data_IF_220924974579
#
_entry.id   IF_220924974579
#
_cell.length_a   1.000
_cell.length_b   1.000
_cell.length_c   1.000
_cell.angle_alpha   90.00
_cell.angle_beta   90.00
_cell.angle_gamma   90.00
#
_symmetry.space_group_name_H-M   'P 1'
#
loop_
_entity.id
_entity.type
_entity.pdbx_description
1 polymer ?
#
# COMPACT_ATOMS: atom_id res chain seq x y z
N UNK A 1 -20.10 -58.69 -45.78
CA UNK A 1 -20.17 -58.82 -44.72
C UNK A 1 -19.73 -57.52 -44.21
N UNK A 2 -20.43 -56.86 -43.65
CA UNK A 2 -20.39 -55.11 -43.00
C UNK A 2 -20.10 -55.62 -41.27
N UNK A 3 -19.40 -55.71 -40.91
CA UNK A 3 -19.60 -55.06 -39.22
C UNK A 3 -19.35 -53.58 -39.04
N UNK A 4 -20.55 -53.22 -38.64
CA UNK A 4 -21.05 -52.29 -38.28
C UNK A 4 -20.25 -51.45 -36.66
N UNK A 5 -19.50 -51.00 -36.57
CA UNK A 5 -19.01 -50.44 -35.09
C UNK A 5 -19.75 -49.53 -34.48
N UNK A 6 -20.87 -50.64 -33.44
CA UNK A 6 -21.40 -50.03 -32.66
C UNK A 6 -20.95 -48.83 -31.41
N UNK A 7 -20.40 -47.21 -31.63
CA UNK A 7 -20.00 -47.21 -30.76
C UNK A 7 -20.76 -46.85 -29.41
N UNK A 8 -20.87 -46.73 -28.81
CA UNK A 8 -21.63 -46.54 -27.44
C UNK A 8 -21.71 -45.07 -27.20
N UNK A 9 -23.13 -44.92 -27.07
CA UNK A 9 -23.44 -44.08 -26.91
C UNK A 9 -23.43 -42.98 -25.73
N UNK A 10 -22.28 -42.36 -25.77
CA UNK A 10 -22.03 -41.24 -23.95
C UNK A 10 -23.14 -40.94 -23.61
N UNK A 11 -23.72 -41.70 -22.54
CA UNK A 11 -24.99 -40.96 -21.40
C UNK A 11 -24.57 -40.00 -21.66
N UNK A 12 -25.06 -38.41 -21.89
CA UNK A 12 -24.95 -37.35 -21.28
C UNK A 12 -25.62 -36.78 -20.21
N UNK A 13 -25.02 -37.30 -18.88
CA UNK A 13 -26.35 -36.99 -17.34
C UNK A 13 -26.49 -35.19 -17.94
N UNK A 14 -27.34 -35.44 -17.54
CA UNK A 14 -28.54 -34.08 -18.13
C UNK A 14 -28.49 -33.48 -16.31
N UNK A 15 -28.08 -32.43 -15.64
CA UNK A 15 -27.96 -31.73 -14.58
C UNK A 15 -29.91 -31.57 -14.24
N UNK A 16 -30.23 -32.05 -12.87
CA UNK A 16 -31.03 -31.90 -12.52
C UNK A 16 -31.23 -30.41 -12.02
N UNK A 17 -32.74 -29.68 -11.56
CA UNK A 17 -32.95 -28.52 -11.55
C UNK A 17 -32.64 -28.16 -10.24
N UNK A 18 -33.06 -29.49 -9.50
CA UNK A 18 -32.42 -29.40 -7.67
C UNK A 18 -30.99 -29.31 -7.72
N UNK A 19 -30.56 -29.90 -8.18
CA UNK A 19 -28.74 -30.01 -7.89
C UNK A 19 -28.07 -28.92 -8.68
N UNK A 20 -29.00 -27.93 -9.67
CA UNK A 20 -28.61 -26.71 -9.92
C UNK A 20 -28.91 -25.70 -8.58
N UNK A 21 -30.13 -25.61 -7.73
CA UNK A 21 -30.22 -25.30 -6.18
C UNK A 21 -29.60 -25.22 -5.79
N UNK A 22 -29.71 -26.57 -5.18
CA UNK A 22 -28.34 -27.12 -4.11
C UNK A 22 -27.12 -26.35 -4.76
N UNK A 23 -26.42 -26.66 -5.28
CA UNK A 23 -25.14 -25.63 -5.77
C UNK A 23 -25.02 -24.39 -5.29
N UNK A 24 -26.00 -23.60 -6.39
CA UNK A 24 -26.44 -21.97 -6.01
C UNK A 24 -26.18 -21.93 -4.25
N UNK A 25 -27.38 -22.67 -3.77
CA UNK A 25 -27.17 -22.94 -2.18
C UNK A 25 -25.74 -22.75 -1.58
N UNK A 26 -25.24 -23.36 -2.01
CA UNK A 26 -23.87 -23.89 -1.16
C UNK A 26 -22.89 -22.36 -1.76
N UNK A 27 -22.74 -22.01 -3.19
CA UNK A 27 -22.16 -20.81 -2.82
C UNK A 27 -22.57 -19.56 -2.73
N UNK A 28 -23.97 -19.46 -2.50
CA UNK A 28 -24.38 -18.02 -1.92
C UNK A 28 -23.68 -18.32 -0.59
N UNK A 29 -24.31 -19.32 0.27
CA UNK A 29 -23.02 -19.40 1.97
C UNK A 29 -22.12 -19.32 1.66
N UNK A 30 -20.93 -19.73 1.17
CA UNK A 30 -19.70 -19.50 0.75
C UNK A 30 -19.54 -18.29 0.46
N UNK A 31 -19.84 -17.32 -0.21
CA UNK A 31 -19.93 -16.01 -0.12
C UNK A 31 -20.05 -14.66 0.71
N UNK A 32 -20.86 -15.66 1.57
CA UNK A 32 -21.11 -14.35 2.81
C UNK A 32 -20.08 -14.92 3.83
N UNK A 33 -19.03 -15.49 3.65
CA UNK A 33 -18.31 -15.91 4.65
C UNK A 33 -16.95 -15.20 4.20
N UNK A 34 -16.73 -15.29 2.60
CA UNK A 34 -15.45 -14.65 1.49
C UNK A 34 -15.17 -13.18 1.78
N UNK A 35 -16.26 -12.63 1.50
CA UNK A 35 -16.29 -10.95 0.90
C UNK A 35 -15.59 -10.43 1.50
N UNK A 36 -16.24 -10.03 3.16
CA UNK A 36 -15.82 -9.05 4.20
C UNK A 36 -14.09 -9.47 4.30
N UNK A 37 -13.81 -11.13 4.29
CA UNK A 37 -11.88 -11.41 4.61
C UNK A 37 -11.03 -10.66 3.73
N UNK A 38 -11.91 -10.36 2.04
CA UNK A 38 -10.97 -9.92 0.97
C UNK A 38 -10.93 -8.67 0.93
N UNK A 39 -11.97 -7.82 1.56
CA UNK A 39 -11.90 -6.35 1.95
C UNK A 39 -10.87 -5.78 2.78
N UNK A 40 -10.48 -6.62 4.06
CA UNK A 40 -9.84 -6.82 4.88
C UNK A 40 -7.98 -6.97 4.62
N UNK A 41 -7.88 -7.67 3.38
CA UNK A 41 -6.75 -8.23 2.44
C UNK A 41 -6.24 -6.99 1.91
N UNK A 42 -7.31 -6.36 0.98
CA UNK A 42 -7.25 -5.36 0.16
C UNK A 42 -6.53 -4.32 1.13
N UNK A 43 -7.25 -3.67 2.01
CA UNK A 43 -6.75 -2.51 2.73
C UNK A 43 -5.52 -2.62 3.30
N UNK A 44 -4.82 -4.05 4.10
CA UNK A 44 -3.97 -4.56 3.89
C UNK A 44 -2.60 -4.15 2.87
N UNK A 45 -2.79 -4.55 1.86
CA UNK A 45 -1.95 -4.62 0.49
C UNK A 45 -1.76 -3.03 0.04
N UNK A 46 -2.99 -2.57 -0.11
CA UNK A 46 -2.88 -0.59 0.19
C UNK A 46 -2.60 -0.35 1.21
N UNK A 47 -1.85 -0.44 2.46
CA UNK A 47 -1.28 0.16 3.41
C UNK A 47 0.25 0.19 3.29
N UNK A 48 0.52 -1.62 2.80
CA UNK A 48 2.11 -2.11 2.51
C UNK A 48 2.47 -1.57 1.48
N UNK A 49 1.41 -1.34 0.44
CA UNK A 49 1.96 -0.40 -0.66
C UNK A 49 2.45 0.95 -0.93
N UNK A 50 1.93 1.54 0.06
CA UNK A 50 1.85 3.08 0.50
C UNK A 50 3.21 3.63 1.42
N UNK A 51 3.32 2.47 2.43
CA UNK A 51 4.26 2.33 3.39
C UNK A 51 5.64 2.02 2.46
N UNK A 52 5.68 1.31 1.59
CA UNK A 52 7.25 1.05 0.86
C UNK A 52 7.39 1.85 -0.11
N UNK A 53 6.20 2.88 -0.84
CA UNK A 53 6.27 3.95 -1.59
C UNK A 53 7.36 5.00 -0.79
N UNK A 54 6.19 5.12 0.52
CA UNK A 54 7.04 6.36 1.60
C UNK A 54 8.33 5.99 2.31
N UNK A 55 8.52 4.55 2.57
CA UNK A 55 10.15 4.40 2.65
C UNK A 55 10.95 4.90 1.33
N UNK A 56 10.29 4.13 0.27
CA UNK A 56 11.82 4.68 -1.07
C UNK A 56 11.88 6.29 -0.88
N UNK A 57 10.93 6.62 -0.72
CA UNK A 57 11.01 8.36 -0.31
C UNK A 57 11.89 8.91 0.21
N UNK A 58 11.63 8.35 1.31
CA UNK A 58 12.23 9.24 2.74
C UNK A 58 14.06 8.99 2.50
N UNK A 59 14.03 7.35 1.77
CA UNK A 59 15.47 7.10 1.42
C UNK A 59 15.87 7.91 0.52
N UNK A 60 15.62 8.16 -0.58
CA UNK A 60 16.05 8.99 -1.50
C UNK A 60 16.28 10.22 -1.26
N UNK A 61 15.39 10.60 -0.06
CA UNK A 61 15.32 12.18 0.12
C UNK A 61 16.12 12.86 0.78
N UNK A 62 16.54 11.35 2.05
CA UNK A 62 17.75 11.22 2.72
C UNK A 62 19.28 11.50 1.89
N UNK A 63 19.18 10.54 0.61
CA UNK A 63 20.68 10.61 -0.13
C UNK A 63 20.67 11.94 -0.98
N UNK A 64 19.28 12.24 -1.46
CA UNK A 64 19.24 13.56 -2.12
C UNK A 64 20.14 14.69 -0.55
N UNK A 65 19.71 14.94 -0.09
CA UNK A 65 20.41 16.01 0.91
C UNK A 65 21.67 15.77 1.23
N UNK A 66 22.50 14.06 1.37
CA UNK A 66 23.50 14.06 1.36
C UNK A 66 24.54 14.51 -0.15
N UNK A 67 23.93 13.99 -1.38
CA UNK A 67 24.58 14.53 -2.58
C UNK A 67 24.22 15.91 -2.80
N UNK A 68 23.67 16.87 -2.31
CA UNK A 68 23.24 17.91 -3.08
C UNK A 68 24.28 18.78 -2.10
N UNK A 69 24.25 18.43 -0.47
CA UNK A 69 24.78 19.46 0.43
C UNK A 69 23.90 20.39 1.17
N UNK A 70 22.64 20.14 0.70
CA UNK A 70 21.55 21.46 0.58
C UNK A 70 20.51 20.42 1.46
N UNK A 71 19.62 20.83 2.46
CA UNK A 71 18.53 20.43 3.00
C UNK A 71 17.31 19.91 1.95
N UNK A 72 16.69 19.09 2.47
CA UNK A 72 16.04 18.15 2.11
C UNK A 72 14.62 17.98 3.11
N UNK A 73 13.43 18.24 2.60
CA UNK A 73 12.15 18.11 3.33
C UNK A 73 11.00 17.60 2.86
N UNK A 74 10.26 16.50 3.42
CA UNK A 74 9.00 15.93 3.44
C UNK A 74 8.13 16.68 4.54
N UNK A 75 6.94 16.70 3.57
CA UNK A 75 5.77 17.70 4.23
C UNK A 75 4.39 17.02 3.93
N UNK A 76 3.52 16.66 4.75
CA UNK A 76 2.58 16.01 4.83
C UNK A 76 1.27 17.33 4.21
N UNK A 77 0.69 16.92 3.11
CA UNK A 77 -0.39 17.70 2.81
C UNK A 77 -1.90 16.78 2.24
N UNK A 78 -3.06 17.84 1.63
CA UNK A 78 -3.90 17.28 1.28
C UNK A 78 -4.11 15.88 0.36
N UNK A 79 -4.41 15.35 0.80
CA UNK A 79 -4.72 13.94 -0.14
C UNK A 79 -3.44 13.15 -0.75
N UNK A 80 -2.32 13.90 -0.14
CA UNK A 80 -0.51 13.15 -0.27
C UNK A 80 0.37 13.44 0.54
N UNK A 81 1.28 14.12 0.01
CA UNK A 81 2.99 14.52 0.57
C UNK A 81 3.61 15.31 -0.73
N UNK A 82 4.48 16.32 -0.19
CA UNK A 82 5.46 16.83 -0.54
C UNK A 82 6.90 16.77 -0.43
N UNK A 83 7.95 16.49 -1.32
CA UNK A 83 9.09 16.74 -1.60
C UNK A 83 9.74 17.47 -2.11
N UNK A 84 10.50 18.31 -1.16
CA UNK A 84 11.14 19.62 -1.27
C UNK A 84 12.87 19.18 -1.22
N UNK A 85 13.30 19.25 -2.35
CA UNK A 85 15.26 19.15 -2.68
C UNK A 85 15.51 20.42 -3.05
N UNK A 86 16.58 20.94 -2.20
CA UNK A 86 17.48 22.16 -3.60
C UNK A 86 18.63 21.74 -3.27
N UNK A 87 19.25 21.95 -4.86
CA UNK A 87 20.57 21.75 -5.56
C UNK A 87 20.83 23.51 -5.77
N UNK A 88 21.78 22.74 -7.00
CA UNK A 88 22.47 24.20 -7.50
C UNK A 88 21.28 24.52 -8.69
N UNK A 89 20.18 24.24 -8.87
CA UNK A 89 19.93 24.66 -9.70
C UNK A 89 18.13 25.74 -9.52
N UNK A 90 18.33 25.59 -8.36
CA UNK A 90 17.02 26.05 -7.11
C UNK A 90 16.30 24.74 -6.27
N UNK A 91 15.19 25.25 -5.93
CA UNK A 91 14.43 24.66 -5.19
C UNK A 91 13.60 23.66 -6.12
N UNK A 92 13.39 22.38 -5.55
CA UNK A 92 12.26 21.76 -6.92
C UNK A 92 11.44 20.94 -5.48
N UNK A 93 10.16 20.71 -5.95
CA UNK A 93 9.04 20.45 -5.31
C UNK A 93 8.59 19.30 -5.97
N UNK A 94 8.39 18.32 -5.83
CA UNK A 94 7.85 17.31 -5.99
C UNK A 94 6.50 16.85 -5.27
N UNK A 95 5.15 17.10 -5.48
CA UNK A 95 3.95 16.48 -4.86
C UNK A 95 3.74 15.35 -5.17
N UNK A 96 3.21 14.43 -4.44
CA UNK A 96 2.68 12.77 -4.77
C UNK A 96 1.80 13.15 -4.00
N UNK A 97 0.87 12.55 -5.08
CA UNK A 97 -0.61 11.44 -4.39
C UNK A 97 -0.61 10.13 -3.30
N UNK A 98 -1.53 9.96 -3.07
CA UNK A 98 -1.49 8.56 -1.40
C UNK A 98 -1.91 7.72 -2.99
N UNK A 99 -1.60 6.38 -2.99
CA UNK A 99 -2.05 5.22 -4.35
C UNK A 99 -3.97 5.27 -3.99
N UNK A 100 -4.45 5.29 -3.07
CA UNK A 100 -5.97 5.38 -2.82
C UNK A 100 -6.28 6.52 -1.94
N UNK A 101 -7.43 6.64 -2.28
CA UNK A 101 -8.64 7.80 -1.44
C UNK A 101 -8.50 7.71 0.03
N UNK A 102 -8.83 6.31 0.15
CA UNK A 102 -9.22 5.17 1.34
C UNK A 102 -8.14 5.69 2.50
N UNK A 103 -6.70 5.60 2.13
CA UNK A 103 -5.75 6.15 2.44
C UNK A 103 -5.72 7.03 3.78
N UNK A 104 -5.15 6.65 4.81
CA UNK A 104 -5.07 8.33 5.79
C UNK A 104 -3.21 8.54 6.10
N UNK A 105 -2.47 9.34 5.50
CA UNK A 105 -1.51 9.60 6.41
C UNK A 105 -1.29 10.69 7.52
N UNK A 106 -0.70 10.17 8.30
CA UNK A 106 -0.42 11.38 9.47
C UNK A 106 0.57 11.31 10.11
N UNK A 107 1.07 12.40 10.39
CA UNK A 107 2.63 12.70 10.63
C UNK A 107 2.84 13.11 12.43
N UNK A 108 3.56 12.68 13.04
CA UNK A 108 3.32 13.10 14.64
C UNK A 108 4.92 13.40 14.58
N UNK A 109 5.40 14.23 14.04
CA UNK A 109 6.56 15.83 14.42
C UNK A 109 6.14 16.85 14.96
N UNK A 110 7.24 17.65 15.56
CA UNK A 110 7.09 18.90 16.60
C UNK A 110 6.60 19.66 15.45
N UNK A 111 7.64 19.96 13.94
CA UNK A 111 7.38 20.97 12.73
C UNK A 111 6.28 20.73 12.15
N UNK A 112 5.80 19.00 12.17
CA UNK A 112 4.75 18.58 11.23
C UNK A 112 5.62 18.01 9.48
N UNK A 113 6.71 17.75 9.56
CA UNK A 113 7.86 18.13 8.56
C UNK A 113 8.91 16.92 9.01
N UNK A 114 9.11 16.28 7.81
CA UNK A 114 11.06 15.69 8.12
C UNK A 114 11.58 16.42 7.57
N UNK A 115 12.97 16.90 7.83
CA UNK A 115 13.78 17.75 7.42
C UNK A 115 15.01 17.01 7.17
N UNK A 116 15.50 16.72 6.08
CA UNK A 116 17.10 15.48 6.29
C UNK A 116 18.19 17.08 6.00
N UNK A 117 19.47 16.39 6.93
CA UNK A 117 20.31 16.99 6.95
C UNK A 117 21.40 16.79 5.61
N UNK A 118 22.65 17.96 5.41
CA UNK A 118 23.48 16.82 4.48
C UNK A 118 24.04 16.24 5.33
N UNK A 119 24.29 15.96 6.26
CA UNK A 119 24.80 14.89 7.03
C UNK A 119 24.24 13.53 6.94
N UNK A 120 22.89 13.81 6.41
CA UNK A 120 21.98 12.16 6.25
C UNK A 120 21.06 12.30 8.03
N UNK A 121 21.65 13.34 8.79
CA UNK A 121 20.63 13.25 10.03
C UNK A 121 19.25 13.77 9.43
N UNK A 122 17.89 13.71 10.49
CA UNK A 122 17.21 14.33 10.37
C UNK A 122 16.69 15.57 11.78
N UNK A 123 16.21 16.42 11.41
CA UNK A 123 16.11 17.61 12.45
C UNK A 123 15.29 16.92 13.26
N UNK A 124 14.41 16.57 13.25
CA UNK A 124 12.99 16.11 14.32
C UNK A 124 13.09 14.16 14.25
N UNK A 125 13.36 13.81 15.41
CA UNK A 125 12.20 12.23 15.13
C UNK A 125 10.53 12.36 15.02
N UNK A 126 10.39 11.80 13.87
CA UNK A 126 8.57 11.86 13.12
C UNK A 126 8.65 10.34 12.77
N UNK A 127 6.89 10.13 13.46
CA UNK A 127 6.72 8.74 12.84
C UNK A 127 5.16 9.11 11.79
N UNK A 128 5.29 8.48 10.88
CA UNK A 128 4.07 8.34 10.03
C UNK A 128 3.62 7.42 10.19
N UNK A 129 2.46 7.59 10.08
CA UNK A 129 1.25 6.62 10.44
C UNK A 129 0.35 6.21 9.10
N UNK A 130 0.42 5.44 8.60
CA UNK A 130 -0.49 4.77 7.55
C UNK A 130 -1.04 4.04 7.66
N UNK A 131 -2.76 4.50 7.44
CA UNK A 131 -3.78 3.71 7.85
C UNK A 131 -5.23 3.46 6.55
N UNK A 132 -5.78 2.65 6.61
CA UNK A 132 -6.45 2.06 5.76
C UNK A 132 -8.08 1.08 6.48
N UNK A 133 -8.41 1.60 7.23
CA UNK A 133 -9.76 0.83 7.91
C UNK A 133 -9.18 0.44 9.46
N UNK A 134 -9.24 -0.29 9.63
CA UNK A 134 -8.48 -1.24 10.53
C UNK A 134 -6.98 -1.21 10.22
N UNK A 135 -6.68 -1.27 9.58
CA UNK A 135 -5.20 -1.77 9.37
C UNK A 135 -4.49 -0.26 9.29
N UNK A 136 -3.46 -0.45 9.86
CA UNK A 136 -2.00 0.47 9.83
C UNK A 136 -0.53 -0.19 9.89
N UNK A 137 0.25 0.71 9.27
CA UNK A 137 1.56 0.60 9.60
C UNK A 137 2.12 1.93 9.51
N UNK A 138 3.43 2.02 10.77
CA UNK A 138 4.14 3.15 10.95
C UNK A 138 5.53 3.06 10.40
N UNK A 139 6.16 4.33 9.84
CA UNK A 139 7.35 4.38 9.75
C UNK A 139 8.00 5.67 10.43
N UNK A 140 9.12 5.17 11.10
CA UNK A 140 10.22 5.99 11.77
C UNK A 140 11.03 6.30 11.70
N UNK A 141 11.00 7.73 11.42
CA UNK A 141 12.31 8.74 11.18
C UNK A 141 13.05 8.77 12.41
N UNK A 142 14.16 8.40 13.00
CA UNK A 142 14.89 9.05 13.76
C UNK A 142 15.88 9.90 13.42
N UNK A 143 16.52 10.77 14.40
CA UNK A 143 17.51 12.18 14.61
C UNK A 143 18.53 12.13 13.96
N UNK A 144 19.16 10.44 13.84
CA UNK A 144 20.34 9.50 13.28
C UNK A 144 19.68 9.73 11.58
N UNK A 145 18.45 9.71 10.93
CA UNK A 145 17.68 9.27 9.83
C UNK A 145 17.64 8.33 9.42
N UNK A 146 17.60 7.51 10.47
CA UNK A 146 16.99 5.72 10.11
C UNK A 146 15.78 5.76 9.90
N UNK A 147 15.20 5.05 8.77
CA UNK A 147 13.91 4.82 8.54
C UNK A 147 13.79 3.56 9.33
N UNK A 148 12.72 3.46 9.88
CA UNK A 148 12.03 1.77 10.13
C UNK A 148 10.64 1.69 10.05
N UNK A 149 9.97 0.66 9.33
CA UNK A 149 9.02 0.24 9.23
C UNK A 149 8.48 -0.83 10.62
N UNK A 150 7.03 -0.20 11.30
CA UNK A 150 7.12 -0.88 12.11
C UNK A 150 5.50 -1.18 11.79
N UNK A 151 4.64 -1.81 12.70
CA UNK A 151 2.90 -2.03 12.83
C UNK A 151 2.84 -1.00 13.54
N UNK A 152 1.73 -0.50 13.62
CA UNK A 152 1.07 0.21 14.35
C UNK A 152 0.54 -0.18 15.48
N UNK A 153 1.01 -0.09 16.58
CA UNK A 153 0.68 -0.56 18.08
C UNK A 153 -0.65 0.17 18.37
#
# INVERSE_FOLDING_TARGET
MNRENFLPSARRRAFTLIELVVVLGILSLLLVVTVPRVGALYDRQLVEQQVRLLEKDLIWLRAEAQRSGEKASFARCEGGYRLTVRDANGEQTQTKALVSERLRLQANSLTGQIVFEPRGTAYDKCTLTVRCGEQARTIVVSNLGRIRVGVAS
#
